data_IF_512395987076
#
_entry.id   IF_512395987076
#
_cell.length_a   1.000
_cell.length_b   1.000
_cell.length_c   1.000
_cell.angle_alpha   90.00
_cell.angle_beta   90.00
_cell.angle_gamma   90.00
#
_symmetry.space_group_name_H-M   'P 1'
#
loop_
_entity.id
_entity.type
_entity.pdbx_description
1 polymer ?
#
# COMPACT_ATOMS: atom_id res chain seq x y z
N UNK A 1 -3.70 32.52 -25.07
CA UNK A 1 -4.82 32.26 -23.79
C UNK A 1 -4.91 30.86 -23.39
N UNK A 2 -3.97 31.04 -22.06
CA UNK A 2 -3.80 29.72 -21.54
C UNK A 2 -5.25 29.11 -20.25
N UNK A 3 -5.43 27.92 -20.69
CA UNK A 3 -6.69 27.34 -20.48
C UNK A 3 -5.75 26.43 -19.03
N UNK A 4 -6.77 27.10 -18.15
CA UNK A 4 -6.10 26.91 -16.70
C UNK A 4 -7.15 25.36 -16.42
N UNK A 5 -6.15 24.37 -16.06
CA UNK A 5 -6.96 23.08 -16.06
C UNK A 5 -6.87 23.53 -14.35
N UNK A 6 -8.24 23.23 -14.20
CA UNK A 6 -9.11 23.23 -12.80
C UNK A 6 -8.86 22.14 -12.14
N UNK A 7 -7.93 21.66 -11.40
CA UNK A 7 -7.87 20.87 -10.61
C UNK A 7 -8.98 20.19 -9.50
N UNK A 8 -9.48 19.05 -10.17
CA UNK A 8 -11.30 18.87 -9.09
C UNK A 8 -10.14 18.58 -7.91
N UNK A 9 -11.07 19.21 -7.06
CA UNK A 9 -11.62 18.85 -5.63
C UNK A 9 -11.34 17.16 -5.29
N UNK A 10 -10.33 16.42 -4.23
CA UNK A 10 -10.67 15.49 -4.24
C UNK A 10 -12.46 14.90 -3.91
N UNK A 11 -13.07 13.90 -4.16
CA UNK A 11 -14.33 13.51 -3.64
C UNK A 11 -14.77 13.03 -2.44
N UNK A 12 -15.14 14.19 -1.95
CA UNK A 12 -15.53 13.58 -0.23
C UNK A 12 -16.14 12.06 -0.15
N UNK A 13 -14.94 11.22 0.90
CA UNK A 13 -15.18 10.03 1.09
C UNK A 13 -16.63 9.70 1.43
N UNK A 14 -16.84 8.93 0.48
CA UNK A 14 -18.73 8.53 0.48
C UNK A 14 -18.23 7.74 2.02
N UNK A 15 -19.46 7.78 2.37
CA UNK A 15 -19.73 7.54 4.30
C UNK A 15 -19.91 5.92 3.71
N UNK A 16 -19.24 5.01 3.89
CA UNK A 16 -19.32 3.24 4.04
C UNK A 16 -20.49 3.69 4.85
N UNK A 17 -21.94 3.13 4.76
CA UNK A 17 -22.68 2.25 5.08
C UNK A 17 -22.52 1.16 5.73
N UNK A 18 -22.73 0.98 7.25
CA UNK A 18 -21.80 -0.05 7.93
C UNK A 18 -22.77 -1.43 7.27
N UNK A 19 -22.15 -1.88 6.28
CA UNK A 19 -22.25 -3.21 5.39
C UNK A 19 -21.80 -4.07 6.72
N UNK A 20 -23.22 -5.39 7.08
CA UNK A 20 -22.64 -6.30 7.72
C UNK A 20 -21.50 -7.71 7.72
N UNK A 21 -20.82 -7.09 8.58
CA UNK A 21 -19.59 -8.16 8.27
C UNK A 21 -19.88 -9.64 8.34
N UNK A 22 -19.76 -10.68 7.48
CA UNK A 22 -19.93 -11.59 7.03
C UNK A 22 -19.82 -12.77 8.53
N UNK A 23 -19.91 -13.80 9.25
CA UNK A 23 -19.30 -14.49 9.81
C UNK A 23 -18.70 -15.11 9.47
N UNK A 24 -17.85 -15.62 10.60
CA UNK A 24 -16.63 -16.87 9.78
C UNK A 24 -17.36 -17.87 8.82
N UNK A 25 -18.62 -18.83 9.52
CA UNK A 25 -19.27 -19.71 9.18
C UNK A 25 -19.66 -19.48 7.53
N UNK A 26 -20.10 -18.42 7.29
CA UNK A 26 -20.58 -17.60 6.04
C UNK A 26 -19.38 -17.40 5.08
N UNK A 27 -17.89 -17.58 5.47
CA UNK A 27 -16.72 -16.89 4.42
C UNK A 27 -16.69 -18.47 4.63
N UNK A 28 -16.27 -19.68 5.42
CA UNK A 28 -16.24 -20.55 4.55
C UNK A 28 -16.64 -21.31 4.39
N UNK A 29 -18.53 -21.07 4.30
CA UNK A 29 -19.03 -21.84 2.72
C UNK A 29 -18.66 -21.16 1.24
N UNK A 30 -18.32 -19.91 1.56
CA UNK A 30 -18.36 -19.17 0.50
C UNK A 30 -16.55 -19.81 -0.43
N UNK A 31 -15.75 -19.96 0.39
CA UNK A 31 -14.94 -20.77 0.30
C UNK A 31 -15.13 -22.26 -0.40
N UNK A 32 -15.96 -23.13 0.51
CA UNK A 32 -16.03 -24.59 -0.35
C UNK A 32 -16.88 -24.33 -1.62
N UNK A 33 -17.94 -23.02 -1.65
CA UNK A 33 -18.71 -23.06 -3.02
C UNK A 33 -17.26 -22.63 -3.97
N UNK A 34 -16.50 -21.49 -3.77
CA UNK A 34 -15.10 -21.89 -4.75
C UNK A 34 -14.34 -22.81 -5.24
N UNK A 35 -14.27 -24.17 -4.29
CA UNK A 35 -13.71 -24.91 -4.95
C UNK A 35 -14.55 -25.72 -5.50
N UNK A 36 -15.63 -26.16 -5.24
CA UNK A 36 -16.52 -26.89 -6.04
C UNK A 36 -16.94 -26.31 -7.52
N UNK A 37 -16.82 -24.55 -6.98
CA UNK A 37 -16.70 -24.36 -8.61
C UNK A 37 -15.39 -23.96 -9.61
N UNK A 38 -14.65 -24.28 -9.16
CA UNK A 38 -13.06 -24.63 -9.54
C UNK A 38 -13.21 -26.40 -10.50
N UNK A 39 -14.45 -26.76 -9.95
CA UNK A 39 -14.01 -28.37 -10.23
C UNK A 39 -13.71 -29.88 -9.29
N UNK A 40 -13.44 -29.09 -7.96
CA UNK A 40 -12.32 -29.97 -7.26
C UNK A 40 -14.02 -30.38 -5.78
N UNK A 41 -13.85 -31.63 -5.51
CA UNK A 41 -14.52 -31.69 -4.34
C UNK A 41 -14.07 -31.09 -3.01
N UNK A 42 -14.68 -30.39 -2.22
CA UNK A 42 -14.43 -29.83 -1.18
C UNK A 42 -14.30 -30.68 -0.12
N UNK A 43 -14.98 -31.92 -0.13
CA UNK A 43 -14.98 -32.63 1.35
C UNK A 43 -13.92 -33.83 1.26
N UNK A 44 -12.88 -33.97 0.00
CA UNK A 44 -11.90 -34.98 0.03
C UNK A 44 -10.97 -34.25 0.66
N UNK A 45 -10.48 -35.18 1.67
CA UNK A 45 -9.21 -35.08 2.29
C UNK A 45 -8.44 -34.16 2.57
N UNK A 46 -7.95 -33.97 1.63
CA UNK A 46 -7.00 -32.31 1.54
C UNK A 46 -7.47 -31.38 1.18
N UNK A 47 -8.94 -31.00 1.14
CA UNK A 47 -9.33 -29.98 1.47
C UNK A 47 -10.64 -29.68 2.90
N UNK A 48 -10.92 -30.26 3.01
CA UNK A 48 -11.53 -30.32 4.31
C UNK A 48 -11.13 -29.37 5.24
N UNK A 49 -10.19 -29.05 5.22
CA UNK A 49 -9.75 -27.96 6.25
C UNK A 49 -9.36 -26.47 5.28
N UNK A 50 -9.70 -26.23 4.28
CA UNK A 50 -8.74 -25.99 3.26
C UNK A 50 -9.92 -24.43 4.01
N UNK A 51 -11.48 -24.61 3.47
CA UNK A 51 -11.72 -23.67 3.94
C UNK A 51 -11.74 -22.60 5.52
N UNK A 52 -11.36 -23.26 6.27
CA UNK A 52 -10.93 -22.13 7.40
C UNK A 52 -9.26 -22.17 7.37
N UNK A 53 -8.71 -22.73 6.75
CA UNK A 53 -7.14 -22.39 6.82
C UNK A 53 -7.18 -20.68 5.68
N UNK A 54 -7.61 -20.83 4.16
CA UNK A 54 -8.47 -19.88 3.96
C UNK A 54 -9.20 -18.78 4.49
N UNK A 55 -9.70 -19.11 5.62
CA UNK A 55 -10.53 -17.55 6.08
C UNK A 55 -9.34 -17.15 7.47
N UNK A 56 -8.83 -17.74 7.70
CA UNK A 56 -7.38 -17.85 8.27
C UNK A 56 -6.33 -16.40 7.76
N UNK A 57 -6.08 -17.08 6.79
CA UNK A 57 -5.13 -16.57 6.38
C UNK A 57 -5.47 -15.16 5.54
N UNK A 58 -6.70 -14.56 5.05
CA UNK A 58 -7.54 -13.54 5.01
C UNK A 58 -7.26 -12.87 5.91
N UNK A 59 -8.02 -13.47 7.37
CA UNK A 59 -7.56 -12.03 8.41
C UNK A 59 -6.27 -11.98 8.45
N UNK A 60 -5.29 -12.47 8.06
CA UNK A 60 -3.66 -12.07 8.01
C UNK A 60 -3.86 -10.72 6.53
N UNK A 61 -4.41 -11.42 5.49
CA UNK A 61 -3.78 -10.52 3.93
C UNK A 61 -4.30 -8.88 4.49
N UNK A 62 -6.00 -9.27 5.34
CA UNK A 62 -6.83 -8.06 5.18
C UNK A 62 -6.90 -7.29 6.37
N UNK A 63 -5.72 -7.77 7.48
CA UNK A 63 -5.37 -7.07 8.39
C UNK A 63 -5.12 -5.31 8.58
N UNK A 64 -4.73 -4.95 7.59
CA UNK A 64 -5.01 -3.50 7.58
C UNK A 64 -6.30 -2.63 7.73
N UNK A 65 -7.55 -3.36 7.81
CA UNK A 65 -8.94 -2.73 7.63
C UNK A 65 -9.06 -2.56 9.30
N UNK A 66 -8.36 -3.21 9.89
CA UNK A 66 -8.38 -2.92 11.68
C UNK A 66 -7.71 -1.87 12.18
N UNK A 67 -6.89 -1.29 11.73
CA UNK A 67 -6.15 -0.11 11.81
C UNK A 67 -5.67 0.60 11.41
N UNK A 68 -5.57 1.88 12.04
CA UNK A 68 -5.81 3.36 11.93
C UNK A 68 -3.88 3.49 11.82
N UNK A 69 -3.71 4.46 10.36
CA UNK A 69 -2.20 4.76 10.32
C UNK A 69 -2.37 6.06 11.09
N UNK A 70 -3.09 6.60 11.23
CA UNK A 70 -2.65 7.83 12.19
C UNK A 70 -2.49 7.21 13.63
N UNK A 71 -3.29 6.51 14.07
CA UNK A 71 -2.45 5.88 15.19
C UNK A 71 -1.26 5.70 15.54
N UNK A 72 -0.61 4.72 14.43
CA UNK A 72 0.96 5.07 14.26
C UNK A 72 1.71 6.03 14.00
N UNK A 73 0.80 7.15 13.03
CA UNK A 73 2.05 8.55 13.00
C UNK A 73 1.85 9.10 14.58
N UNK A 74 0.86 9.12 15.20
CA UNK A 74 0.72 10.19 16.12
C UNK A 74 1.92 10.46 16.96
N UNK A 75 3.22 9.59 17.30
CA UNK A 75 4.25 9.90 18.01
C UNK A 75 5.45 10.05 17.07
N UNK A 76 5.42 11.87 16.94
CA UNK A 76 6.66 12.27 16.14
C UNK A 76 7.72 12.49 17.77
N UNK A 77 8.64 12.91 16.49
CA UNK A 77 9.79 14.06 17.79
C UNK A 77 10.38 15.38 17.24
N UNK A 78 10.13 15.89 17.61
CA UNK A 78 10.66 17.31 17.81
C UNK A 78 12.09 17.40 17.61
N UNK A 79 12.82 16.36 17.97
CA UNK A 79 14.54 17.03 18.23
C UNK A 79 15.33 16.20 16.62
N UNK A 80 15.81 17.30 15.36
CA UNK A 80 15.93 16.77 14.27
C UNK A 80 16.83 16.80 14.75
N UNK A 81 17.82 17.87 15.69
CA UNK A 81 19.67 18.11 15.57
C UNK A 81 19.92 18.88 14.37
N UNK A 82 19.17 19.57 14.04
CA UNK A 82 19.13 20.49 12.97
C UNK A 82 19.54 19.78 11.30
N UNK A 83 18.96 18.44 11.30
CA UNK A 83 18.84 17.49 10.07
C UNK A 83 17.85 18.41 9.23
N UNK A 84 17.93 18.88 8.03
CA UNK A 84 16.72 19.40 7.12
C UNK A 84 16.80 18.91 6.04
N UNK A 85 17.83 17.50 6.06
CA UNK A 85 17.97 16.93 4.56
C UNK A 85 16.57 15.68 4.19
N UNK A 86 16.56 14.72 3.48
CA UNK A 86 15.65 13.73 2.87
C UNK A 86 15.90 12.85 4.03
N UNK A 87 15.14 12.10 4.78
CA UNK A 87 15.01 11.02 5.75
C UNK A 87 14.00 9.76 4.33
N UNK A 88 14.99 8.71 4.75
CA UNK A 88 14.57 8.16 3.12
C UNK A 88 14.39 6.36 4.13
N UNK A 89 13.59 5.69 3.70
CA UNK A 89 13.71 4.09 3.72
C UNK A 89 13.69 3.53 2.62
N UNK A 90 14.01 2.10 2.30
CA UNK A 90 14.48 1.90 0.86
C UNK A 90 13.79 0.36 1.01
N UNK A 91 13.49 -0.50 0.00
CA UNK A 91 13.28 -1.57 0.17
C UNK A 91 12.06 -2.31 1.08
N UNK A 92 11.52 -1.28 1.02
CA UNK A 92 10.12 -1.89 2.22
C UNK A 92 9.62 -2.72 1.68
N UNK A 93 9.37 -3.86 2.13
CA UNK A 93 8.36 -5.29 1.66
C UNK A 93 7.22 -4.50 1.23
N UNK A 94 6.40 -4.59 0.07
CA UNK A 94 5.11 -4.82 -0.03
C UNK A 94 4.90 -6.34 -0.43
N UNK A 95 3.46 -6.26 0.59
CA UNK A 95 2.75 -7.77 0.06
C UNK A 95 0.77 -7.10 0.13
N UNK A 96 0.57 -7.06 -1.15
CA UNK A 96 -0.98 -6.86 -1.53
C UNK A 96 -1.78 -7.75 -1.83
N UNK A 97 -2.89 -7.50 -2.02
CA UNK A 97 -4.19 -7.76 -3.39
C UNK A 97 -5.27 -6.56 -3.82
N UNK A 98 -4.62 -7.49 -5.19
CA UNK A 98 -5.42 -6.40 -6.73
C UNK A 98 -6.75 -6.96 -6.06
N UNK A 99 -7.70 -5.33 -6.08
CA UNK A 99 -9.32 -5.00 -5.70
C UNK A 99 -9.98 -5.86 -6.70
N UNK A 100 -9.12 -5.75 -7.77
CA UNK A 100 -10.11 -6.67 -8.84
C UNK A 100 -10.14 -7.55 -9.16
N UNK A 101 -8.80 -8.46 -8.79
CA UNK A 101 -9.15 -9.77 -8.75
C UNK A 101 -8.80 -11.23 -7.84
N UNK A 102 -8.31 -10.36 -6.19
CA UNK A 102 -7.88 -10.92 -5.16
C UNK A 102 -6.77 -11.69 -5.11
N UNK A 103 -5.84 -11.15 -6.49
CA UNK A 103 -4.75 -12.10 -6.61
C UNK A 103 -3.66 -11.38 -5.65
N UNK A 104 -2.59 -11.56 -5.12
CA UNK A 104 -1.92 -10.92 -5.03
C UNK A 104 -0.79 -10.00 -5.67
N UNK A 105 -0.18 -8.99 -5.06
CA UNK A 105 0.52 -8.17 -5.62
C UNK A 105 1.89 -7.71 -4.76
N UNK A 106 3.35 -8.20 -5.33
CA UNK A 106 4.19 -8.56 -4.44
C UNK A 106 5.45 -7.64 -4.85
N UNK A 107 5.97 -6.53 -3.95
CA UNK A 107 7.34 -5.76 -4.59
C UNK A 107 8.00 -5.08 -3.60
N UNK A 108 8.09 -4.09 -3.53
CA UNK A 108 8.97 -2.75 -2.67
C UNK A 108 8.52 -1.50 -2.47
N UNK A 109 8.06 -1.01 -1.45
CA UNK A 109 8.33 0.86 -1.37
C UNK A 109 9.73 1.34 -1.16
N UNK A 110 9.70 2.31 -1.81
CA UNK A 110 10.50 3.69 -1.14
C UNK A 110 9.91 4.91 -0.80
N UNK A 111 9.99 5.16 0.57
CA UNK A 111 9.42 6.19 0.95
C UNK A 111 10.22 7.30 1.69
N UNK A 112 10.04 8.37 1.45
CA UNK A 112 10.90 9.75 1.67
C UNK A 112 10.60 11.07 2.29
N UNK A 113 10.64 11.44 3.25
CA UNK A 113 10.15 12.75 3.15
C UNK A 113 11.37 13.84 3.63
N UNK A 114 10.90 15.31 3.81
CA UNK A 114 11.64 16.34 3.91
C UNK A 114 11.14 16.89 5.24
N UNK A 115 11.91 16.74 6.14
CA UNK A 115 11.81 17.36 7.81
C UNK A 115 11.26 18.70 7.40
N UNK A 116 10.30 19.23 8.23
CA UNK A 116 10.09 20.78 8.74
C UNK A 116 9.94 20.42 10.35
N UNK A 117 10.77 20.26 10.73
CA UNK A 117 11.06 20.56 12.64
C UNK A 117 10.86 19.58 13.26
N UNK A 118 10.36 18.07 12.83
CA UNK A 118 9.56 17.12 13.31
C UNK A 118 10.20 15.65 12.30
N UNK A 119 10.07 14.67 13.13
CA UNK A 119 10.66 13.41 12.09
C UNK A 119 10.03 12.33 12.85
N UNK A 120 9.53 11.27 11.93
CA UNK A 120 8.87 10.12 12.29
C UNK A 120 10.27 8.68 12.25
N UNK A 121 9.83 8.59 13.63
CA UNK A 121 10.31 7.25 14.01
C UNK A 121 10.58 6.15 12.97
N UNK A 122 11.97 5.59 12.05
CA UNK A 122 11.97 4.82 11.06
C UNK A 122 10.89 4.04 10.72
N UNK A 123 10.64 2.81 11.82
CA UNK A 123 9.91 1.74 12.07
C UNK A 123 8.11 1.90 11.95
N UNK A 124 7.59 3.31 11.75
CA UNK A 124 6.54 4.01 11.39
C UNK A 124 6.54 3.64 10.33
N UNK A 125 6.84 4.31 9.38
CA UNK A 125 6.84 4.45 8.08
C UNK A 125 6.67 2.82 7.30
N UNK A 126 7.63 1.87 7.51
CA UNK A 126 7.25 0.59 7.12
C UNK A 126 5.95 0.03 8.03
N UNK A 127 5.62 0.26 8.89
CA UNK A 127 3.85 0.26 9.47
C UNK A 127 3.23 0.53 8.40
N UNK A 128 3.00 1.97 8.42
CA UNK A 128 1.86 2.36 7.49
C UNK A 128 1.96 1.99 6.03
N UNK A 129 3.53 1.72 5.35
CA UNK A 129 2.99 0.71 4.42
C UNK A 129 2.44 -0.46 4.73
N UNK A 130 2.82 -1.18 5.59
CA UNK A 130 2.34 -2.33 5.85
C UNK A 130 0.65 -2.10 5.97
N UNK A 131 0.18 -1.49 6.93
CA UNK A 131 -1.13 -0.89 6.96
C UNK A 131 -2.24 -1.09 6.04
N UNK A 132 -1.58 0.26 4.73
CA UNK A 132 -2.32 0.19 3.66
C UNK A 132 -2.35 -1.48 2.54
N UNK A 133 -0.96 -1.60 2.95
CA UNK A 133 -0.80 -3.30 1.93
C UNK A 133 -1.45 -4.29 2.24
N UNK A 134 -2.11 -4.75 3.30
CA UNK A 134 -2.78 -4.77 4.08
C UNK A 134 -4.35 -5.08 3.47
N UNK A 135 -4.68 -4.73 2.73
CA UNK A 135 -5.65 -4.46 2.30
C UNK A 135 -6.09 -4.75 0.69
N UNK A 136 -7.16 -4.59 0.08
CA UNK A 136 -7.79 -4.83 -1.32
C UNK A 136 -7.45 -3.23 -1.81
N UNK A 137 -6.29 -3.28 -2.96
CA UNK A 137 -5.86 -2.01 -3.03
C UNK A 137 -5.73 -2.50 -4.89
N UNK A 138 -5.53 -0.86 -5.39
CA UNK A 138 -4.87 -0.58 -6.62
C UNK A 138 -3.71 -0.19 -6.16
N UNK A 139 -2.30 -0.43 -7.10
CA UNK A 139 -1.18 0.03 -6.77
C UNK A 139 -1.30 1.50 -6.25
N UNK A 140 -1.84 2.61 -7.23
CA UNK A 140 -1.91 3.91 -7.38
C UNK A 140 -2.49 4.51 -6.25
N UNK A 141 -3.81 3.65 -6.01
CA UNK A 141 -4.22 4.07 -4.06
C UNK A 141 -3.19 4.37 -3.38
N UNK A 142 -2.36 2.92 -3.26
CA UNK A 142 -1.55 2.53 -1.74
C UNK A 142 -1.09 3.75 -1.99
N UNK A 143 -0.06 3.93 -3.09
CA UNK A 143 0.88 5.01 -3.47
C UNK A 143 0.30 5.99 -3.16
N UNK A 144 -0.55 6.54 -3.22
CA UNK A 144 -1.09 7.97 -2.68
C UNK A 144 -1.63 8.00 -1.13
N UNK A 145 -2.36 7.11 -0.98
CA UNK A 145 -2.62 6.61 0.69
C UNK A 145 -1.29 6.65 1.58
N UNK A 146 0.05 5.87 1.11
CA UNK A 146 0.89 6.34 2.11
C UNK A 146 1.59 7.30 2.18
N UNK A 147 1.44 8.04 0.81
CA UNK A 147 2.30 9.95 0.70
C UNK A 147 1.20 10.90 1.62
N UNK A 148 -0.36 10.53 1.60
CA UNK A 148 -1.37 11.33 2.02
C UNK A 148 -1.56 11.12 3.34
N UNK A 149 -1.18 10.24 4.66
CA UNK A 149 -0.78 9.79 5.75
C UNK A 149 0.25 10.37 5.88
N UNK A 150 1.18 10.22 5.66
CA UNK A 150 2.60 11.16 6.14
C UNK A 150 2.75 12.82 5.95
N UNK A 151 2.09 12.90 5.41
CA UNK A 151 1.68 14.11 4.84
C UNK A 151 1.07 15.13 6.13
N UNK A 152 -0.18 14.29 6.44
CA UNK A 152 -0.74 14.58 6.86
C UNK A 152 -0.90 15.06 8.80
N UNK A 153 -0.05 13.27 8.28
CA UNK A 153 0.31 13.79 10.28
C UNK A 153 1.52 14.03 10.32
N UNK A 154 2.78 14.35 9.79
CA UNK A 154 3.60 14.84 9.90
C UNK A 154 4.10 16.68 9.44
N UNK A 155 3.17 16.61 8.93
CA UNK A 155 3.26 18.47 7.57
C UNK A 155 5.12 18.16 7.38
N UNK A 156 5.33 17.34 6.81
CA UNK A 156 6.66 17.88 6.36
C UNK A 156 6.82 19.19 5.16
N UNK A 157 8.15 19.14 4.76
CA UNK A 157 8.17 19.82 3.20
C UNK A 157 7.90 19.31 2.10
N UNK A 158 7.74 17.95 1.72
CA UNK A 158 7.00 17.25 0.51
C UNK A 158 7.55 16.00 1.55
N UNK A 159 6.60 14.44 0.41
CA UNK A 159 6.82 13.35 0.61
C UNK A 159 7.03 12.93 -0.74
N UNK A 160 7.75 11.68 -0.65
CA UNK A 160 7.94 10.88 -2.07
C UNK A 160 7.83 9.63 -1.67
N UNK A 161 6.77 8.80 -2.62
CA UNK A 161 6.72 7.48 -2.33
C UNK A 161 7.32 6.73 -4.11
N UNK A 162 7.56 5.57 -3.60
CA UNK A 162 7.70 4.89 -5.48
C UNK A 162 7.30 3.49 -5.13
N UNK A 163 6.63 3.07 -5.46
CA UNK A 163 6.22 1.27 -5.62
C UNK A 163 6.64 0.70 -6.57
N UNK A 164 7.13 -0.44 -6.91
CA UNK A 164 7.65 -1.14 -7.70
C UNK A 164 7.13 -2.72 -7.12
N UNK A 165 6.06 -3.41 -7.86
CA UNK A 165 5.40 -4.47 -7.61
C UNK A 165 5.32 -5.58 -9.14
N UNK A 166 4.94 -6.57 -9.11
CA UNK A 166 4.52 -7.59 -9.97
C UNK A 166 3.44 -7.85 -9.62
N UNK A 167 2.31 -7.90 -10.03
CA UNK A 167 0.92 -8.25 -10.03
C UNK A 167 0.37 -9.70 -10.61
N UNK A 168 0.39 -10.79 -9.59
CA UNK A 168 -0.32 -12.01 -9.85
C UNK A 168 -1.34 -12.07 -11.00
N UNK A 169 -1.95 -11.47 -10.60
CA UNK A 169 -3.36 -11.57 -11.98
C UNK A 169 -2.60 -11.31 -13.76
N UNK A 170 -1.51 -10.25 -13.63
CA UNK A 170 -0.93 -10.28 -14.76
C UNK A 170 -0.03 -11.61 -15.41
N UNK A 171 0.67 -11.64 -14.16
CA UNK A 171 1.84 -12.79 -14.33
C UNK A 171 0.75 -14.74 -14.84
N UNK A 172 0.09 -14.92 -13.54
CA UNK A 172 -0.72 -15.99 -13.61
C UNK A 172 -1.50 -16.23 -14.59
N UNK A 173 -2.30 -15.37 -15.33
CA UNK A 173 -3.34 -15.52 -16.02
C UNK A 173 -3.69 -14.07 -16.52
N UNK A 174 -4.70 -13.62 -17.76
CA UNK A 174 -5.20 -12.97 -18.39
C UNK A 174 -4.15 -12.78 -19.36
N UNK A 175 -3.45 -11.65 -19.47
CA UNK A 175 -2.00 -11.04 -20.07
C UNK A 175 -0.75 -12.12 -20.47
N UNK A 176 -0.53 -13.13 -19.20
CA UNK A 176 0.16 -13.88 -18.69
C UNK A 176 1.95 -13.06 -18.98
N UNK A 177 2.06 -11.91 -18.22
CA UNK A 177 3.23 -11.44 -18.90
C UNK A 177 4.24 -11.48 -16.96
N UNK A 178 4.99 -12.48 -16.89
CA UNK A 178 6.04 -12.68 -16.06
C UNK A 178 7.02 -11.54 -15.64
N UNK A 179 7.16 -11.15 -14.27
CA UNK A 179 8.42 -10.59 -14.10
C UNK A 179 8.16 -8.87 -14.76
N UNK A 180 7.24 -8.65 -15.23
CA UNK A 180 6.57 -7.06 -15.84
C UNK A 180 6.35 -6.80 -14.39
N UNK A 181 6.51 -5.31 -14.00
CA UNK A 181 6.74 -4.61 -13.01
C UNK A 181 5.67 -3.60 -12.90
N UNK A 182 5.45 -2.81 -12.17
CA UNK A 182 4.39 -1.98 -12.53
C UNK A 182 5.02 -0.51 -11.53
N UNK A 183 5.14 0.50 -12.03
CA UNK A 183 5.98 1.42 -11.07
C UNK A 183 5.16 2.51 -11.05
N UNK A 184 4.63 3.28 -9.18
CA UNK A 184 4.11 3.84 -9.36
C UNK A 184 4.52 5.26 -8.51
N UNK A 185 4.42 6.09 -8.61
CA UNK A 185 5.19 7.34 -7.90
C UNK A 185 4.09 8.36 -7.56
N UNK A 186 4.21 8.48 -5.83
CA UNK A 186 3.40 10.05 -5.59
C UNK A 186 4.88 11.01 -5.16
N UNK A 187 4.64 12.30 -5.17
CA UNK A 187 5.37 13.13 -4.47
C UNK A 187 4.60 14.60 -4.75
N UNK A 188 4.35 14.75 -3.26
CA UNK A 188 4.16 16.46 -2.83
C UNK A 188 4.79 17.57 -1.84
N UNK A 189 4.55 18.49 -2.02
CA UNK A 189 5.63 19.53 -1.65
C UNK A 189 6.99 19.90 -2.30
N UNK A 190 8.19 20.16 -1.73
CA UNK A 190 9.31 20.58 -2.51
C UNK A 190 9.90 19.36 -3.43
N UNK A 191 9.03 17.93 -2.91
CA UNK A 191 9.72 16.61 -4.16
C UNK A 191 9.01 17.48 -5.28
N UNK A 192 7.69 17.56 -5.20
CA UNK A 192 6.55 17.95 -6.20
C UNK A 192 7.12 19.09 -7.31
N UNK A 193 7.66 20.05 -6.21
CA UNK A 193 7.83 21.39 -7.32
C UNK A 193 9.25 21.72 -8.04
N UNK A 194 9.96 21.02 -6.97
CA UNK A 194 11.72 20.97 -7.25
C UNK A 194 12.20 19.50 -7.98
N UNK A 195 12.50 19.98 -9.15
CA UNK A 195 13.28 18.43 -10.05
C UNK A 195 14.64 17.97 -9.01
N UNK A 196 15.63 18.69 -8.79
CA UNK A 196 16.50 18.65 -7.95
C UNK A 196 16.15 17.20 -6.74
N UNK A 197 14.96 17.72 -6.36
CA UNK A 197 14.85 16.32 -4.95
C UNK A 197 14.30 15.38 -5.60
N UNK A 198 13.60 15.45 -6.77
CA UNK A 198 12.94 13.93 -6.95
C UNK A 198 13.83 13.56 -7.77
N UNK A 199 14.75 13.77 -8.18
CA UNK A 199 16.08 13.39 -9.24
C UNK A 199 16.92 12.50 -8.09
N UNK A 200 17.11 13.48 -7.00
CA UNK A 200 17.76 12.80 -5.88
C UNK A 200 17.32 11.73 -5.39
N UNK A 201 15.76 11.57 -5.18
CA UNK A 201 15.22 10.64 -4.75
C UNK A 201 15.02 9.26 -5.53
N UNK A 202 14.87 9.63 -7.01
CA UNK A 202 14.78 8.39 -8.09
C UNK A 202 16.58 7.93 -8.27
N UNK A 203 17.40 9.05 -7.67
CA UNK A 203 19.13 8.19 -7.56
C UNK A 203 18.98 7.48 -6.64
N UNK A 204 18.50 8.02 -4.85
CA UNK A 204 18.75 6.83 -4.35
C UNK A 204 18.31 5.70 -4.17
N UNK A 205 16.61 5.45 -5.01
CA UNK A 205 16.36 4.26 -5.24
C UNK A 205 17.11 3.82 -5.91
N UNK A 206 17.83 4.22 -7.13
CA UNK A 206 18.59 2.96 -8.27
C UNK A 206 19.90 3.28 -7.95
N UNK A 207 20.29 3.48 -6.64
CA UNK A 207 21.75 3.83 -6.09
C UNK A 207 22.30 2.12 -5.81
N UNK A 208 23.36 1.83 -6.02
CA UNK A 208 23.98 0.23 -5.83
C UNK A 208 23.42 0.16 -4.27
N UNK A 209 22.82 -0.95 -4.49
CA UNK A 209 22.58 -2.38 -3.81
C UNK A 209 23.74 -2.89 -2.87
N UNK A 210 24.00 -2.64 -1.72
CA UNK A 210 25.82 -3.03 -0.82
C UNK A 210 25.17 -4.33 -0.35
#
# INVERSE_FOLDING_TARGET
MDEIVTRRAPAAAKRRTSLRRPSRAEAEAAVRTLIGWAGDDPEREGLKDTPRRVADAFEEYFAGYRLDPADVLSKTFDEVGGYDDLVMLRDIRVESHCEHHLAPFLGVAHVAYLPDGRILGISKIARVVEIFAKRLQTQETLTAQIADAIETALQPRGVAVLIEAEHQCMSMRGVRQPGVKTITTRFTGALEADASYRDRFLQMVHGPRR
#
